data_IF_702827462301
#
_entry.id   IF_702827462301
#
_cell.length_a   1.000
_cell.length_b   1.000
_cell.length_c   1.000
_cell.angle_alpha   90.00
_cell.angle_beta   90.00
_cell.angle_gamma   90.00
#
_symmetry.space_group_name_H-M   'P 1'
#
loop_
_entity.id
_entity.type
_entity.pdbx_description
1 polymer ?
#
# COMPACT_ATOMS: atom_id res chain seq x y z
N UNK A 1 -20.78 -27.66 -54.79
CA UNK A 1 -21.84 -28.46 -55.04
C UNK A 1 -22.57 -28.05 -53.65
N UNK A 2 -23.48 -26.64 -54.03
CA UNK A 2 -24.96 -27.02 -54.08
C UNK A 2 -25.55 -27.41 -52.66
N UNK A 3 -26.17 -26.87 -51.70
CA UNK A 3 -27.37 -26.00 -51.85
C UNK A 3 -28.10 -25.15 -51.22
N UNK A 4 -28.18 -23.71 -51.78
CA UNK A 4 -29.17 -22.85 -51.59
C UNK A 4 -30.74 -23.35 -51.36
N UNK A 5 -31.82 -22.89 -49.88
CA UNK A 5 -32.55 -22.67 -49.86
C UNK A 5 -33.03 -21.58 -48.83
N UNK A 6 -33.92 -20.68 -49.68
CA UNK A 6 -34.66 -19.65 -49.33
C UNK A 6 -35.92 -20.17 -49.01
N UNK A 7 -36.76 -19.51 -48.24
CA UNK A 7 -38.29 -19.72 -48.61
C UNK A 7 -38.67 -18.28 -47.48
N UNK A 8 -39.46 -17.34 -48.46
CA UNK A 8 -39.87 -16.18 -47.79
C UNK A 8 -41.51 -16.67 -47.74
N UNK A 9 -42.26 -15.65 -47.20
CA UNK A 9 -43.91 -15.49 -46.88
C UNK A 9 -44.55 -15.69 -45.91
N UNK A 10 -45.80 -15.10 -45.31
CA UNK A 10 -46.66 -14.17 -45.41
C UNK A 10 -46.83 -13.34 -44.53
N UNK A 11 -47.05 -12.23 -45.07
CA UNK A 11 -48.21 -11.06 -43.81
C UNK A 11 -49.36 -11.58 -43.58
N UNK A 12 -49.88 -11.33 -42.22
CA UNK A 12 -51.43 -10.98 -42.67
C UNK A 12 -52.23 -10.05 -41.15
N UNK A 13 -52.75 -9.00 -42.23
CA UNK A 13 -52.84 -7.50 -41.49
C UNK A 13 -54.36 -8.22 -40.86
N UNK A 14 -54.59 -7.48 -39.58
CA UNK A 14 -56.36 -7.32 -39.06
C UNK A 14 -56.27 -6.02 -38.64
N UNK A 15 -57.40 -5.25 -39.09
CA UNK A 15 -57.81 -4.06 -38.81
C UNK A 15 -58.93 -4.24 -37.84
N UNK A 16 -59.04 -4.07 -36.64
CA UNK A 16 -60.31 -3.98 -35.70
C UNK A 16 -60.50 -2.28 -35.09
N UNK A 17 -61.28 -1.64 -35.52
CA UNK A 17 -61.61 -0.26 -35.07
C UNK A 17 -62.39 -1.03 -33.88
N UNK A 18 -62.43 -0.34 -33.11
CA UNK A 18 -63.23 -0.39 -31.74
C UNK A 18 -63.26 1.21 -31.20
N UNK A 19 -64.44 1.92 -30.81
CA UNK A 19 -64.60 2.93 -30.55
C UNK A 19 -63.98 3.66 -29.14
N UNK A 20 -63.40 5.13 -28.95
CA UNK A 20 -63.09 5.95 -27.62
C UNK A 20 -64.29 6.02 -27.00
N UNK A 21 -63.72 6.36 -25.79
CA UNK A 21 -64.92 7.40 -24.55
C UNK A 21 -64.21 8.37 -24.81
N UNK A 22 -64.05 9.25 -24.36
CA UNK A 22 -63.38 10.80 -24.26
C UNK A 22 -63.51 10.88 -23.25
N UNK A 23 -62.35 10.48 -21.75
CA UNK A 23 -61.89 11.03 -20.44
C UNK A 23 -61.15 12.29 -20.74
N UNK A 24 -61.97 13.24 -19.68
CA UNK A 24 -60.39 14.55 -19.45
C UNK A 24 -59.18 14.04 -19.22
N UNK A 25 -57.99 15.34 -19.19
CA UNK A 25 -56.79 15.21 -18.40
C UNK A 25 -56.62 15.57 -17.16
N UNK A 26 -56.63 13.96 -16.71
CA UNK A 26 -56.21 14.44 -14.87
C UNK A 26 -54.59 15.10 -15.50
N UNK A 27 -54.19 16.38 -14.70
CA UNK A 27 -53.72 16.42 -14.01
C UNK A 27 -52.55 15.78 -13.25
N UNK A 28 -51.25 15.99 -13.56
CA UNK A 28 -50.22 14.93 -13.33
C UNK A 28 -50.26 15.25 -11.34
N UNK A 29 -50.25 14.82 -10.41
CA UNK A 29 -50.23 14.85 -9.00
C UNK A 29 -48.80 14.25 -9.29
N UNK A 30 -47.72 15.81 -8.70
CA UNK A 30 -46.38 16.00 -8.28
C UNK A 30 -46.11 14.96 -7.14
N UNK A 31 -46.06 14.02 -7.36
CA UNK A 31 -45.39 12.78 -6.45
C UNK A 31 -43.44 13.61 -5.71
N UNK A 32 -43.69 13.86 -4.73
CA UNK A 32 -42.36 14.22 -4.00
C UNK A 32 -41.28 13.63 -4.24
N UNK A 33 -40.29 13.79 -5.34
CA UNK A 33 -39.43 12.64 -5.85
C UNK A 33 -38.27 13.18 -4.38
N UNK A 34 -38.14 11.62 -3.90
CA UNK A 34 -36.96 11.76 -2.71
C UNK A 34 -35.59 12.10 -3.14
N UNK A 35 -35.14 13.30 -2.48
CA UNK A 35 -34.00 13.51 -2.97
C UNK A 35 -32.85 12.23 -3.27
N UNK A 36 -32.54 12.66 -4.49
CA UNK A 36 -31.39 11.19 -5.02
C UNK A 36 -30.29 11.83 -4.11
N UNK A 37 -29.70 10.96 -2.58
CA UNK A 37 -28.48 10.89 -2.28
C UNK A 37 -27.97 10.28 -3.20
N UNK A 38 -26.87 11.38 -3.84
CA UNK A 38 -25.60 10.87 -4.13
C UNK A 38 -24.52 10.47 -3.44
N UNK A 39 -24.56 9.20 -2.83
CA UNK A 39 -23.46 8.40 -2.09
C UNK A 39 -22.67 8.94 -3.19
N UNK A 40 -21.59 9.62 -3.17
CA UNK A 40 -20.06 9.15 -3.98
C UNK A 40 -19.57 8.73 -2.82
N UNK A 41 -19.38 6.95 -3.17
CA UNK A 41 -18.49 6.50 -2.76
C UNK A 41 -17.41 7.16 -2.52
N UNK A 42 -16.61 7.22 -1.01
CA UNK A 42 -15.47 7.27 -1.14
C UNK A 42 -14.19 6.56 -1.77
N UNK A 43 -13.36 6.63 -2.81
CA UNK A 43 -12.42 5.75 -3.44
C UNK A 43 -12.09 4.80 -2.58
N UNK A 44 -11.63 3.39 -3.24
CA UNK A 44 -11.12 2.56 -2.31
C UNK A 44 -9.96 2.16 -3.05
N UNK A 45 -8.82 1.87 -3.14
CA UNK A 45 -7.75 1.24 -3.74
C UNK A 45 -8.15 -0.63 -3.36
N UNK A 46 -7.82 -1.04 -4.60
CA UNK A 46 -8.30 -2.40 -5.00
C UNK A 46 -7.20 -3.33 -6.20
N UNK A 47 -6.50 -4.46 -5.55
CA UNK A 47 -5.49 -4.60 -6.71
C UNK A 47 -4.59 -6.12 -6.62
N UNK A 48 -4.64 -6.39 -7.14
CA UNK A 48 -3.80 -7.92 -6.86
C UNK A 48 -2.13 -7.78 -7.05
N UNK A 49 -1.23 -8.77 -6.56
CA UNK A 49 0.13 -9.07 -6.95
C UNK A 49 0.24 -9.69 -7.96
N UNK A 50 0.90 -9.59 -9.03
CA UNK A 50 1.49 -10.28 -10.26
C UNK A 50 3.40 -10.08 -10.19
N UNK A 51 3.71 -11.29 -10.34
CA UNK A 51 4.82 -11.75 -10.34
C UNK A 51 5.24 -11.25 -12.04
N UNK A 52 6.79 -10.81 -11.84
CA UNK A 52 7.22 -10.28 -12.80
C UNK A 52 7.69 -11.72 -13.77
N UNK A 53 7.59 -11.38 -15.03
CA UNK A 53 8.26 -12.17 -15.70
C UNK A 53 9.54 -12.40 -16.07
N UNK A 54 10.37 -13.31 -14.89
CA UNK A 54 11.56 -13.16 -15.23
C UNK A 54 12.22 -14.76 -15.34
N UNK A 55 13.25 -14.93 -16.19
CA UNK A 55 13.48 -15.76 -16.55
C UNK A 55 14.91 -16.19 -16.41
N UNK A 56 15.04 -17.95 -15.05
CA UNK A 56 16.50 -18.07 -14.38
C UNK A 56 17.17 -19.01 -15.34
N UNK A 57 17.88 -19.41 -15.36
CA UNK A 57 18.95 -20.68 -15.81
C UNK A 57 17.73 -21.68 -15.50
N UNK A 58 17.86 -22.96 -15.67
CA UNK A 58 17.59 -24.14 -15.10
C UNK A 58 18.48 -25.01 -14.45
N UNK A 59 18.14 -25.14 -13.07
CA UNK A 59 18.77 -25.25 -11.64
C UNK A 59 18.07 -26.49 -11.21
N UNK A 60 19.14 -27.53 -10.78
CA UNK A 60 18.56 -28.73 -10.18
C UNK A 60 19.36 -28.84 -9.14
N UNK A 61 18.64 -29.16 -7.70
CA UNK A 61 18.95 -29.09 -5.87
C UNK A 61 18.45 -28.37 -5.43
N UNK A 62 18.84 -28.26 -4.08
CA UNK A 62 18.84 -27.37 -3.12
C UNK A 62 19.56 -25.55 -3.05
N UNK A 63 20.20 -25.90 -3.94
CA UNK A 63 21.00 -24.54 -3.76
C UNK A 63 20.74 -23.79 -4.99
N UNK A 64 19.30 -24.10 -5.78
CA UNK A 64 18.87 -22.86 -6.74
C UNK A 64 18.37 -21.61 -5.97
N UNK A 65 18.77 -20.92 -6.92
CA UNK A 65 18.67 -19.50 -6.76
C UNK A 65 17.41 -19.18 -6.35
N UNK A 66 16.69 -18.55 -5.76
CA UNK A 66 15.32 -18.02 -5.49
C UNK A 66 15.27 -16.14 -5.66
N UNK A 67 14.76 -15.73 -6.90
CA UNK A 67 14.65 -14.35 -7.22
C UNK A 67 12.99 -14.39 -7.98
N UNK A 68 12.41 -13.69 -6.81
CA UNK A 68 10.76 -13.40 -6.60
C UNK A 68 10.52 -11.89 -6.23
N UNK A 69 10.28 -11.30 -7.20
CA UNK A 69 9.69 -9.87 -7.29
C UNK A 69 8.17 -10.34 -8.38
N UNK A 70 7.32 -9.03 -7.32
CA UNK A 70 5.89 -9.13 -7.77
C UNK A 70 5.90 -7.94 -7.45
N UNK A 71 4.82 -6.93 -8.41
CA UNK A 71 4.20 -5.93 -8.59
C UNK A 71 2.88 -6.02 -8.34
N UNK A 72 2.79 -4.78 -7.79
CA UNK A 72 1.00 -4.37 -7.61
C UNK A 72 0.31 -4.06 -9.17
N UNK A 73 -0.86 -4.59 -9.34
CA UNK A 73 -1.81 -4.28 -10.18
C UNK A 73 -3.01 -3.83 -10.00
N UNK A 74 -3.63 -2.37 -9.62
CA UNK A 74 -4.31 -1.68 -9.02
C UNK A 74 -5.85 -0.80 -9.82
N UNK A 75 -6.38 -0.29 -9.46
CA UNK A 75 -7.35 0.73 -10.38
C UNK A 75 -7.00 1.83 -9.87
N UNK A 76 -5.47 2.29 -9.45
CA UNK A 76 -5.18 3.61 -9.70
C UNK A 76 -3.27 3.32 -10.02
N UNK A 77 -3.62 3.46 -11.30
CA UNK A 77 -2.05 3.44 -11.94
C UNK A 77 -0.83 4.11 -11.61
N UNK A 78 -1.03 5.71 -11.21
CA UNK A 78 -0.28 6.00 -10.64
C UNK A 78 0.48 5.47 -9.29
N UNK A 79 -0.82 4.99 -8.57
CA UNK A 79 0.19 4.19 -7.23
C UNK A 79 1.32 3.23 -7.83
N UNK A 80 0.29 2.18 -8.70
CA UNK A 80 1.45 1.03 -9.73
C UNK A 80 2.56 1.73 -10.51
N UNK A 81 2.71 2.64 -11.09
CA UNK A 81 3.71 3.45 -11.35
C UNK A 81 4.95 3.85 -10.73
N UNK A 82 4.54 4.40 -9.49
CA UNK A 82 5.13 4.46 -8.66
C UNK A 82 5.87 3.27 -7.51
N UNK A 83 5.13 2.67 -7.53
CA UNK A 83 5.44 1.03 -6.85
C UNK A 83 6.30 0.69 -8.09
N UNK A 84 6.22 0.47 -9.30
CA UNK A 84 7.46 -0.11 -10.22
C UNK A 84 8.30 0.52 -9.86
N UNK A 85 8.90 1.94 -9.92
CA UNK A 85 10.01 2.45 -9.96
C UNK A 85 10.45 2.24 -8.48
N UNK A 86 10.22 2.18 -7.26
CA UNK A 86 10.15 1.95 -5.85
C UNK A 86 10.90 0.18 -5.64
N UNK A 87 10.29 -0.88 -6.85
CA UNK A 87 10.53 -2.00 -6.63
C UNK A 87 12.45 -2.03 -7.88
N UNK A 88 12.74 -1.20 -8.65
CA UNK A 88 13.34 -1.01 -9.60
C UNK A 88 14.83 -0.33 -8.66
N UNK A 89 14.17 0.84 -7.66
CA UNK A 89 15.32 1.38 -6.58
C UNK A 89 15.64 0.29 -5.99
N UNK A 90 14.88 -1.10 -5.18
CA UNK A 90 15.29 -1.49 -4.07
C UNK A 90 15.90 -2.46 -4.72
N UNK A 91 15.63 -3.19 -6.06
CA UNK A 91 16.77 -3.86 -6.80
C UNK A 91 18.08 -3.51 -7.22
N UNK A 92 18.22 -2.18 -7.18
CA UNK A 92 19.71 -1.72 -7.90
C UNK A 92 20.32 -1.30 -6.09
N UNK A 93 19.37 -0.76 -5.10
CA UNK A 93 20.13 -0.94 -3.70
C UNK A 93 20.58 -2.67 -3.12
N UNK A 94 19.79 -3.30 -3.23
CA UNK A 94 20.30 -4.30 -2.90
C UNK A 94 20.82 -5.31 -3.87
N UNK A 95 21.06 -5.26 -4.46
CA UNK A 95 22.36 -5.86 -5.39
C UNK A 95 23.72 -5.02 -5.64
N UNK A 96 23.82 -3.72 -4.93
CA UNK A 96 24.54 -2.99 -5.02
C UNK A 96 25.24 -2.33 -6.45
N UNK A 97 24.20 -2.50 -7.64
CA UNK A 97 24.17 -2.08 -9.22
C UNK A 97 23.74 -0.29 -9.34
N UNK A 98 25.40 -0.14 -8.94
CA UNK A 98 25.71 1.44 -9.05
C UNK A 98 25.21 2.40 -10.88
N UNK A 99 25.36 1.13 -11.77
CA UNK A 99 25.71 1.93 -12.99
C UNK A 99 24.03 1.55 -13.94
N UNK A 100 22.79 2.28 -13.05
CA UNK A 100 21.95 2.51 -13.58
C UNK A 100 21.85 3.81 -14.28
N UNK A 101 22.59 4.44 -14.91
CA UNK A 101 22.80 5.30 -15.62
C UNK A 101 21.99 4.85 -17.16
N UNK A 102 21.69 3.79 -17.40
CA UNK A 102 21.00 3.37 -19.12
C UNK A 102 19.51 3.48 -18.86
N UNK A 103 19.10 3.60 -17.27
CA UNK A 103 17.23 3.33 -17.49
C UNK A 103 16.64 5.07 -17.64
N UNK A 104 17.47 5.94 -17.76
CA UNK A 104 16.22 7.10 -17.78
C UNK A 104 16.23 7.64 -19.53
N UNK A 105 15.34 6.91 -19.98
CA UNK A 105 14.83 7.69 -20.94
C UNK A 105 13.37 7.11 -21.10
N UNK A 106 12.44 8.28 -20.95
CA UNK A 106 11.24 8.33 -21.27
C UNK A 106 10.37 7.55 -21.95
N UNK A 107 9.02 6.61 -21.46
CA UNK A 107 8.58 6.17 -22.13
C UNK A 107 7.04 6.15 -21.53
N UNK A 108 6.40 7.19 -22.04
CA UNK A 108 4.79 7.77 -22.06
C UNK A 108 4.33 6.90 -22.67
N UNK A 109 3.42 5.70 -22.11
CA UNK A 109 2.22 5.19 -22.21
C UNK A 109 2.25 3.70 -21.64
N UNK A 110 1.68 2.66 -22.75
CA UNK A 110 1.16 1.25 -22.69
C UNK A 110 2.75 0.40 -22.71
N UNK A 111 3.73 1.25 -23.28
CA UNK A 111 4.87 -0.07 -23.08
C UNK A 111 5.80 0.05 -21.75
N UNK A 112 4.78 0.37 -20.46
CA UNK A 112 5.76 0.50 -19.19
C UNK A 112 5.84 -0.49 -18.51
N UNK A 113 4.73 -1.50 -18.74
CA UNK A 113 4.58 -3.08 -18.49
C UNK A 113 5.90 -3.94 -18.65
N UNK A 114 6.01 -3.54 -20.66
CA UNK A 114 7.29 -4.05 -20.25
C UNK A 114 8.61 -3.91 -20.19
N UNK A 115 8.93 -2.84 -19.91
CA UNK A 115 9.89 -1.76 -19.52
C UNK A 115 10.55 -2.59 -17.88
N UNK A 116 9.43 -2.18 -16.94
CA UNK A 116 9.78 -3.28 -15.89
C UNK A 116 10.25 -4.64 -15.75
N UNK A 117 9.43 -5.50 -16.32
CA UNK A 117 9.80 -6.98 -16.85
C UNK A 117 11.25 -7.10 -17.43
N UNK A 118 11.62 -5.89 -18.35
CA UNK A 118 12.67 -5.57 -19.64
C UNK A 118 14.01 -5.62 -17.96
N UNK A 119 14.04 -4.82 -17.09
CA UNK A 119 14.98 -3.93 -16.25
C UNK A 119 15.33 -4.79 -14.90
N UNK A 120 13.71 -5.79 -14.43
CA UNK A 120 13.71 -6.90 -13.91
C UNK A 120 14.87 -8.17 -14.02
N UNK A 121 14.61 -8.20 -15.73
CA UNK A 121 15.73 -9.51 -15.88
C UNK A 121 16.80 -9.16 -15.72
N UNK A 122 17.61 -7.80 -16.02
CA UNK A 122 19.10 -7.43 -16.02
C UNK A 122 19.20 -7.40 -14.34
N UNK A 123 18.66 -7.37 -13.25
CA UNK A 123 18.65 -6.98 -12.01
C UNK A 123 18.70 -8.57 -11.60
N UNK A 124 17.56 -9.80 -12.29
CA UNK A 124 17.89 -10.93 -12.51
C UNK A 124 19.26 -11.79 -12.69
N UNK A 125 19.82 -11.34 -13.94
CA UNK A 125 20.87 -11.69 -14.59
C UNK A 125 22.29 -11.28 -13.64
N UNK A 126 22.47 -10.28 -13.03
CA UNK A 126 23.22 -9.94 -11.98
C UNK A 126 23.27 -10.69 -11.05
N UNK A 127 22.08 -11.43 -10.47
CA UNK A 127 21.82 -11.83 -8.80
C UNK A 127 22.33 -13.40 -9.21
N UNK A 128 22.18 -13.86 -10.33
CA UNK A 128 22.31 -15.22 -10.70
C UNK A 128 24.09 -15.35 -11.43
N UNK A 129 24.58 -14.24 -11.83
CA UNK A 129 26.46 -13.93 -11.70
C UNK A 129 26.70 -13.75 -10.01
N UNK A 130 26.54 -13.00 -9.15
CA UNK A 130 26.34 -13.64 -7.83
C UNK A 130 26.43 -15.06 -7.30
N UNK A 131 25.67 -15.34 -7.50
CA UNK A 131 25.07 -16.80 -7.52
C UNK A 131 26.41 -17.58 -7.92
N UNK A 132 26.77 -17.54 -9.13
CA UNK A 132 27.34 -18.25 -9.84
C UNK A 132 29.14 -18.17 -9.01
N UNK A 133 29.20 -16.36 -8.75
CA UNK A 133 30.58 -16.47 -8.16
C UNK A 133 30.64 -16.89 -6.71
N UNK A 134 29.42 -17.34 -5.63
CA UNK A 134 29.92 -18.22 -4.22
C UNK A 134 29.83 -18.84 -4.91
N UNK A 135 29.60 -20.33 -5.77
CA UNK A 135 29.83 -21.09 -6.13
C UNK A 135 30.92 -21.73 -6.22
N UNK A 136 31.57 -20.49 -7.45
CA UNK A 136 33.37 -21.24 -7.41
C UNK A 136 33.71 -20.49 -6.43
N UNK A 137 33.46 -19.87 -4.95
CA UNK A 137 34.06 -20.51 -3.85
C UNK A 137 33.80 -21.35 -2.84
N UNK A 138 33.03 -22.40 -3.54
CA UNK A 138 32.46 -23.60 -2.84
C UNK A 138 31.58 -23.19 -1.91
N UNK A 139 30.61 -22.35 -1.63
CA UNK A 139 29.85 -21.83 -1.38
C UNK A 139 28.68 -23.19 -1.81
N UNK A 140 28.05 -23.53 -0.25
CA UNK A 140 26.52 -24.45 -0.42
C UNK A 140 25.48 -23.47 -0.09
N UNK A 141 25.60 -22.51 -0.32
CA UNK A 141 24.62 -21.64 0.34
C UNK A 141 23.61 -21.19 -0.94
N UNK A 142 22.02 -21.42 -0.44
CA UNK A 142 21.02 -20.88 -1.79
C UNK A 142 20.69 -19.04 -1.51
N UNK A 143 21.30 -18.43 -2.73
CA UNK A 143 20.82 -16.91 -2.26
C UNK A 143 19.13 -16.61 -2.80
N UNK A 144 18.68 -15.70 -2.19
CA UNK A 144 17.21 -15.46 -2.48
C UNK A 144 17.20 -14.24 -2.43
N UNK A 145 16.65 -13.47 -2.76
CA UNK A 145 15.60 -12.48 -3.22
C UNK A 145 14.22 -12.16 -3.21
N UNK A 146 13.98 -11.46 -2.80
CA UNK A 146 12.24 -11.43 -2.75
C UNK A 146 11.87 -9.93 -2.54
N UNK A 147 11.04 -9.36 -3.61
CA UNK A 147 10.08 -7.97 -2.88
C UNK A 147 8.92 -8.24 -3.47
N UNK A 148 7.47 -7.86 -2.67
CA UNK A 148 6.27 -7.96 -2.66
C UNK A 148 5.77 -6.62 -2.02
N UNK A 149 4.78 -6.17 -3.02
CA UNK A 149 3.67 -4.96 -2.77
C UNK A 149 2.52 -5.75 -1.77
N UNK A 150 1.96 -5.16 -0.44
CA UNK A 150 1.30 -5.52 -0.45
C UNK A 150 -0.09 -4.46 0.09
N UNK A 151 -1.13 -4.34 -0.31
CA UNK A 151 -2.50 -3.32 0.43
C UNK A 151 -2.73 -3.62 1.55
N UNK A 152 -2.22 -2.35 2.68
CA UNK A 152 -2.33 -2.84 4.24
C UNK A 152 -3.85 -2.20 4.37
N UNK A 153 -4.34 -1.51 4.09
CA UNK A 153 -5.14 -0.39 4.17
C UNK A 153 -5.46 0.49 3.20
N UNK A 154 -6.95 0.36 2.94
CA UNK A 154 -7.78 0.97 1.92
C UNK A 154 -9.06 1.58 2.47
N UNK A 155 -9.30 2.38 3.59
CA UNK A 155 -10.37 2.54 3.97
C UNK A 155 -10.15 4.46 4.19
N UNK A 156 -11.40 5.13 3.61
CA UNK A 156 -11.28 6.66 4.27
C UNK A 156 -10.29 7.33 2.78
N UNK A 157 -9.51 8.23 2.66
CA UNK A 157 -8.91 9.06 1.78
C UNK A 157 -7.71 8.50 1.80
N UNK A 158 -7.44 7.84 2.88
CA UNK A 158 -5.90 7.39 2.93
C UNK A 158 -5.77 5.98 2.82
N UNK A 159 -5.13 5.61 1.67
CA UNK A 159 -4.65 4.03 1.02
C UNK A 159 -3.30 3.69 2.12
N UNK A 160 -3.01 2.96 2.17
CA UNK A 160 -1.60 2.38 2.51
C UNK A 160 -0.81 1.00 1.83
N UNK A 161 0.74 0.98 1.16
CA UNK A 161 0.71 -0.18 0.62
C UNK A 161 2.25 -0.18 1.31
N UNK A 162 2.35 -1.49 1.51
CA UNK A 162 3.37 -1.82 2.18
C UNK A 162 4.79 -2.78 0.79
N UNK A 163 5.58 -2.06 0.72
CA UNK A 163 6.52 -2.64 0.03
C UNK A 163 7.77 -3.65 0.91
N UNK A 164 7.78 -5.23 0.94
CA UNK A 164 8.46 -6.27 1.79
C UNK A 164 9.34 -6.16 0.52
N UNK A 165 10.71 -6.38 1.17
CA UNK A 165 12.00 -6.90 0.48
C UNK A 165 12.51 -7.87 1.43
N UNK A 166 13.24 -8.80 0.84
CA UNK A 166 14.40 -9.30 1.66
C UNK A 166 15.21 -10.02 1.09
N UNK A 167 16.45 -10.12 1.03
CA UNK A 167 17.50 -10.96 0.27
C UNK A 167 18.50 -11.95 1.25
N UNK A 168 19.27 -12.18 0.67
CA UNK A 168 20.14 -13.15 1.44
C UNK A 168 21.53 -13.41 0.24
N UNK A 169 22.05 -13.05 0.56
CA UNK A 169 23.41 -12.98 -1.02
C UNK A 169 24.68 -13.60 -1.12
N UNK A 170 24.44 -14.60 0.40
CA UNK A 170 25.57 -15.06 1.16
C UNK A 170 25.94 -14.30 2.45
N UNK A 171 26.72 -14.89 3.30
CA UNK A 171 27.33 -14.01 4.53
C UNK A 171 26.70 -14.73 5.84
N UNK A 172 26.69 -14.23 6.52
CA UNK A 172 26.34 -14.24 8.04
C UNK A 172 24.97 -14.48 8.37
N UNK A 173 23.94 -13.65 7.71
CA UNK A 173 22.98 -13.78 7.63
C UNK A 173 22.09 -12.52 6.36
N UNK A 174 20.80 -12.73 6.53
CA UNK A 174 20.04 -11.98 5.41
C UNK A 174 19.49 -10.58 5.97
N UNK A 175 19.03 -9.87 4.63
CA UNK A 175 18.24 -8.66 5.20
C UNK A 175 17.10 -8.58 4.96
N UNK A 176 16.14 -7.43 5.91
CA UNK A 176 14.81 -7.80 5.58
C UNK A 176 14.64 -5.87 5.53
N UNK A 177 13.10 -5.20 4.62
CA UNK A 177 12.76 -4.16 5.13
C UNK A 177 11.61 -4.06 4.95
N UNK A 178 10.50 -3.06 5.34
CA UNK A 178 9.46 -3.33 5.15
C UNK A 178 9.18 -1.35 4.96
N UNK A 179 8.99 -0.32 3.46
CA UNK A 179 8.28 0.49 2.85
C UNK A 179 6.83 0.93 3.08
N UNK A 180 6.50 1.58 3.82
CA UNK A 180 4.84 2.02 3.08
C UNK A 180 5.00 3.18 2.32
N UNK A 181 3.82 3.10 1.56
CA UNK A 181 3.46 4.53 0.92
C UNK A 181 2.31 4.48 0.84
N UNK A 182 1.84 6.08 1.33
CA UNK A 182 0.62 6.26 1.79
C UNK A 182 0.08 7.03 0.61
N UNK A 183 -1.04 6.74 0.38
CA UNK A 183 -1.81 7.73 -1.02
C UNK A 183 -3.08 8.32 -0.63
N UNK A 184 -3.58 9.51 -0.90
CA UNK A 184 -4.50 9.75 -1.40
C UNK A 184 -5.25 10.11 -2.26
N UNK A 185 -6.39 9.10 -2.68
CA UNK A 185 -7.00 8.35 -3.69
C UNK A 185 -7.53 9.25 -4.25
N UNK A 186 -7.95 10.10 -3.37
CA UNK A 186 -9.16 11.53 -4.03
C UNK A 186 -7.99 12.44 -5.02
N UNK A 187 -7.07 12.68 -4.10
CA UNK A 187 -6.26 13.65 -5.19
C UNK A 187 -5.29 12.89 -5.79
N UNK A 188 -5.33 11.76 -5.66
CA UNK A 188 -4.16 10.97 -6.80
C UNK A 188 -2.83 11.20 -6.38
N UNK A 189 -2.14 11.64 -5.40
CA UNK A 189 -1.10 11.79 -4.90
C UNK A 189 -0.64 10.97 -3.27
N UNK A 190 0.91 10.52 -3.48
CA UNK A 190 1.58 9.67 -2.19
C UNK A 190 1.39 11.09 -1.06
N UNK A 191 0.93 10.72 -0.24
CA UNK A 191 1.30 11.61 1.76
C UNK A 191 2.90 11.55 2.27
N UNK A 192 3.32 12.08 2.13
CA UNK A 192 4.24 12.23 2.92
C UNK A 192 4.36 12.45 4.74
N UNK A 193 5.15 11.83 5.44
CA UNK A 193 4.68 12.44 6.91
C UNK A 193 4.78 13.94 6.88
N UNK A 194 5.00 14.86 6.64
CA UNK A 194 4.93 15.97 6.62
C UNK A 194 3.66 16.53 6.15
N UNK A 195 2.89 15.84 5.44
CA UNK A 195 1.96 16.46 4.86
C UNK A 195 0.55 16.19 5.69
N UNK A 196 1.10 15.21 6.67
CA UNK A 196 -0.29 14.79 7.69
C UNK A 196 -0.32 16.02 8.50
N UNK A 197 0.58 17.09 8.70
CA UNK A 197 0.93 18.13 9.80
C UNK A 197 0.22 18.86 9.82
N UNK A 198 -0.53 19.59 10.95
CA UNK A 198 -0.59 21.17 11.09
C UNK A 198 0.11 22.46 10.60
N UNK A 199 -0.11 22.94 10.10
CA UNK A 199 1.32 24.25 10.64
C UNK A 199 2.32 24.77 11.32
N UNK A 200 3.52 24.30 11.70
CA UNK A 200 4.65 24.33 12.26
C UNK A 200 4.20 23.07 13.70
N UNK A 201 3.86 22.11 13.10
CA UNK A 201 3.93 21.01 14.18
C UNK A 201 5.10 20.30 14.19
N UNK A 202 5.89 20.40 13.32
CA UNK A 202 6.94 19.33 13.43
C UNK A 202 7.79 19.13 14.39
N UNK A 203 7.97 20.01 14.84
CA UNK A 203 8.96 19.79 16.49
C UNK A 203 8.36 19.59 17.52
N UNK A 204 7.07 19.52 17.31
CA UNK A 204 5.83 18.79 18.17
C UNK A 204 5.87 17.42 17.88
N UNK A 205 5.70 16.72 16.54
CA UNK A 205 6.08 15.55 16.13
C UNK A 205 7.50 15.03 16.60
N UNK A 206 8.40 15.75 16.36
CA UNK A 206 10.10 15.08 16.43
C UNK A 206 9.91 14.68 18.04
N UNK A 207 9.17 15.22 18.46
CA UNK A 207 9.57 15.21 20.30
C UNK A 207 8.55 14.29 20.61
N UNK A 208 7.41 14.00 20.35
CA UNK A 208 6.79 12.75 20.30
C UNK A 208 7.38 11.41 19.92
N UNK A 209 8.43 11.51 18.53
CA UNK A 209 8.82 10.06 18.27
C UNK A 209 9.59 10.21 18.66
N UNK A 210 10.66 11.04 19.11
CA UNK A 210 11.73 10.85 20.86
C UNK A 210 11.38 9.99 21.85
N UNK A 211 10.19 10.42 22.60
CA UNK A 211 9.80 9.99 23.58
C UNK A 211 8.99 8.72 23.29
N UNK A 212 8.70 8.47 22.25
CA UNK A 212 8.43 7.07 21.64
C UNK A 212 9.64 6.20 21.48
N UNK A 213 10.42 6.38 21.06
CA UNK A 213 11.76 5.80 20.75
C UNK A 213 12.80 5.99 22.70
N UNK A 214 12.41 6.57 23.48
CA UNK A 214 12.64 6.19 24.85
C UNK A 214 12.29 5.27 25.47
N UNK A 215 10.77 5.48 25.18
CA UNK A 215 9.75 4.36 25.45
C UNK A 215 10.36 2.89 24.83
N UNK A 216 10.64 2.68 23.55
CA UNK A 216 10.82 1.90 22.78
C UNK A 216 11.79 0.94 23.58
N UNK A 217 13.01 1.77 24.02
CA UNK A 217 14.62 1.41 24.27
C UNK A 217 14.45 0.59 25.48
N UNK A 218 13.62 1.33 26.75
CA UNK A 218 13.19 0.44 28.28
C UNK A 218 12.16 -0.39 28.14
N UNK A 219 11.26 -0.49 27.27
CA UNK A 219 10.41 -1.56 27.24
C UNK A 219 10.27 -2.72 26.52
N UNK A 220 11.60 -2.36 25.68
CA UNK A 220 12.63 -3.52 24.48
C UNK A 220 14.01 -4.33 25.26
N UNK A 221 14.13 -3.83 27.09
CA UNK A 221 15.48 -3.87 27.87
C UNK A 221 16.57 -3.82 27.28
N UNK A 222 16.87 -2.72 25.92
CA UNK A 222 18.01 -2.43 25.28
C UNK A 222 19.08 -2.08 25.97
N UNK A 223 18.54 -1.18 27.38
CA UNK A 223 19.41 -0.75 27.78
C UNK A 223 18.66 0.14 29.44
N UNK A 224 19.37 0.15 30.10
CA UNK A 224 19.01 0.74 31.50
C UNK A 224 18.32 2.31 31.67
N UNK A 225 18.96 3.15 30.87
CA UNK A 225 18.63 4.41 30.08
C UNK A 225 18.41 4.60 28.86
N UNK A 226 17.51 5.28 28.03
CA UNK A 226 17.10 5.43 26.93
C UNK A 226 18.57 6.49 26.45
N UNK A 227 19.09 7.48 26.98
CA UNK A 227 20.03 8.30 26.72
C UNK A 227 21.23 7.48 26.54
N UNK A 228 21.97 6.38 27.73
CA UNK A 228 22.89 5.50 27.03
C UNK A 228 22.88 4.79 25.91
N UNK A 229 21.73 4.06 25.76
CA UNK A 229 21.36 3.61 24.29
C UNK A 229 21.68 4.63 22.85
N UNK A 230 21.66 5.83 23.33
CA UNK A 230 21.37 6.82 22.36
C UNK A 230 22.89 7.39 22.04
N UNK A 231 23.45 6.92 23.11
CA UNK A 231 25.07 7.16 22.28
C UNK A 231 25.91 6.21 21.45
N UNK A 232 25.00 5.15 21.19
CA UNK A 232 25.62 4.04 20.68
C UNK A 232 24.38 4.10 19.31
N UNK A 233 23.59 4.74 19.31
CA UNK A 233 22.49 4.35 18.25
C UNK A 233 21.41 5.84 17.96
N UNK A 234 22.12 6.75 17.46
CA UNK A 234 21.53 8.01 17.72
C UNK A 234 19.85 7.85 17.34
N UNK A 235 18.85 8.42 17.75
CA UNK A 235 17.76 8.96 17.23
C UNK A 235 17.64 9.64 15.96
N UNK A 236 17.04 9.38 15.14
CA UNK A 236 16.11 9.86 13.84
C UNK A 236 14.93 9.62 13.62
N UNK A 237 13.89 10.79 13.37
CA UNK A 237 12.49 11.01 12.90
C UNK A 237 12.92 9.90 11.16
N UNK A 238 12.45 8.63 11.05
CA UNK A 238 12.28 8.56 9.57
C UNK A 238 11.08 9.00 9.44
N UNK A 239 11.06 9.01 7.43
CA UNK A 239 9.51 9.29 6.70
C UNK A 239 8.98 8.39 6.90
N UNK A 240 9.23 7.04 6.97
CA UNK A 240 8.92 5.70 6.40
C UNK A 240 8.09 5.41 7.54
N UNK A 241 6.84 5.62 7.47
CA UNK A 241 5.72 5.19 8.19
C UNK A 241 3.93 5.19 7.83
N UNK A 242 2.96 4.62 8.43
CA UNK A 242 1.70 4.71 8.46
C UNK A 242 0.57 4.85 9.71
N UNK A 243 -0.94 5.08 9.11
CA UNK A 243 -1.55 5.26 10.14
C UNK A 243 -1.94 3.74 10.67
N UNK A 244 -2.07 3.50 11.72
CA UNK A 244 -2.76 2.27 12.47
C UNK A 244 -3.45 2.32 12.89
N UNK A 245 -3.98 1.50 13.80
CA UNK A 245 -5.47 1.52 14.58
C UNK A 245 -5.36 2.18 15.75
N UNK A 246 -3.67 2.01 16.08
CA UNK A 246 -3.96 2.86 17.35
C UNK A 246 -3.36 4.19 17.31
N UNK A 247 -2.57 4.52 16.20
CA UNK A 247 -1.96 5.84 15.75
C UNK A 247 -1.19 6.07 14.80
N UNK A 248 -0.20 6.98 14.89
CA UNK A 248 1.37 7.35 14.08
C UNK A 248 2.09 5.95 14.10
N UNK A 249 2.54 5.29 13.11
CA UNK A 249 3.85 4.12 13.55
C UNK A 249 4.77 4.68 12.57
N UNK A 250 6.38 5.21 13.11
CA UNK A 250 6.96 4.86 12.54
C UNK A 250 8.10 3.54 12.41
N UNK A 251 7.83 3.36 11.25
CA UNK A 251 8.79 2.10 11.11
C UNK A 251 10.16 2.46 10.74
N UNK A 252 10.75 1.51 11.38
CA UNK A 252 12.57 1.57 11.09
C UNK A 252 12.93 0.47 10.89
N UNK A 253 14.21 0.73 9.81
CA UNK A 253 14.81 -0.34 8.67
C UNK A 253 15.92 -1.42 10.21
N UNK A 254 16.65 -2.29 9.30
CA UNK A 254 17.81 -2.96 10.51
C UNK A 254 19.05 -1.73 10.64
N UNK A 255 19.34 -1.49 11.57
CA UNK A 255 20.42 -1.15 12.37
C UNK A 255 20.29 0.81 12.32
N UNK A 256 19.25 1.21 11.74
CA UNK A 256 18.74 2.44 11.91
C UNK A 256 18.83 3.19 13.41
N UNK A 257 18.43 2.46 14.12
CA UNK A 257 18.08 2.91 15.70
C UNK A 257 18.28 1.50 16.74
N UNK A 258 19.04 0.48 16.14
CA UNK A 258 19.59 -0.34 17.08
C UNK A 258 20.37 -1.65 16.02
N UNK A 259 20.85 -3.09 16.76
CA UNK A 259 21.35 -3.42 16.23
C UNK A 259 20.47 -4.59 15.53
N UNK A 260 21.31 -5.32 14.68
CA UNK A 260 20.23 -6.60 13.57
C UNK A 260 19.43 -7.01 14.64
N UNK A 261 19.87 -7.84 16.08
CA UNK A 261 18.72 -8.19 16.86
C UNK A 261 17.98 -7.77 17.05
N UNK A 262 17.63 -6.57 17.30
CA UNK A 262 16.38 -5.83 17.00
C UNK A 262 15.53 -5.81 16.12
N UNK A 263 16.07 -6.34 15.00
CA UNK A 263 14.76 -6.51 13.61
C UNK A 263 14.48 -5.37 13.20
N UNK A 264 13.08 -5.03 12.59
CA UNK A 264 12.37 -3.79 12.35
C UNK A 264 12.29 -3.20 12.80
N UNK A 265 12.18 -1.97 13.84
CA UNK A 265 12.05 -1.27 14.77
C UNK A 265 10.48 -0.59 14.28
N UNK A 266 9.74 -0.81 15.62
CA UNK A 266 8.63 0.43 15.26
C UNK A 266 7.99 1.18 16.40
N UNK A 267 8.11 2.16 16.22
CA UNK A 267 7.73 3.75 17.32
C UNK A 267 6.04 3.58 17.35
N UNK A 268 5.14 3.96 18.38
CA UNK A 268 4.04 3.73 17.98
C UNK A 268 3.78 5.01 18.79
N UNK A 269 3.23 6.67 18.01
CA UNK A 269 2.52 7.63 18.74
C UNK A 269 1.07 7.42 18.68
N UNK A 270 0.22 7.45 20.19
CA UNK A 270 -0.84 7.34 19.79
C UNK A 270 -1.81 8.83 19.31
N UNK A 271 -3.38 8.52 18.85
CA UNK A 271 -3.67 8.94 18.55
C UNK A 271 -4.34 10.55 19.76
N UNK A 272 -4.45 10.09 20.64
CA UNK A 272 -4.28 10.97 21.48
C UNK A 272 -3.32 12.17 22.06
N UNK A 273 -2.00 11.92 21.53
CA UNK A 273 -0.87 12.39 21.81
C UNK A 273 -1.28 13.46 20.17
N UNK A 274 -1.37 13.00 19.56
CA UNK A 274 -1.28 13.73 18.10
C UNK A 274 -2.94 14.58 17.95
N UNK A 275 -3.73 14.68 18.92
CA UNK A 275 -4.49 15.87 19.01
C UNK A 275 -3.82 17.05 18.92
N UNK A 276 -4.00 18.01 17.70
CA UNK A 276 -3.34 19.40 17.02
C UNK A 276 -1.90 19.30 16.78
N UNK A 277 -1.61 18.16 16.44
CA UNK A 277 -0.37 17.66 15.56
C UNK A 277 -0.82 17.46 14.26
N UNK A 278 -1.82 16.41 13.86
CA UNK A 278 -1.84 15.74 12.42
C UNK A 278 -3.30 16.96 12.19
N UNK A 279 -3.23 16.81 10.84
CA UNK A 279 -4.83 17.45 10.07
C UNK A 279 -5.57 16.44 10.74
N UNK A 280 -6.80 17.22 10.96
CA UNK A 280 -8.12 16.19 11.67
C UNK A 280 -8.81 15.11 10.45
N UNK A 281 -8.55 15.05 9.75
CA UNK A 281 -8.84 14.11 8.16
C UNK A 281 -8.02 13.26 8.69
N UNK A 282 -7.01 12.71 9.39
CA UNK A 282 -5.87 11.41 9.38
C UNK A 282 -5.73 11.22 11.20
N UNK A 283 -6.84 11.66 11.78
CA UNK A 283 -7.41 10.98 13.08
C UNK A 283 -8.49 10.43 13.22
N UNK A 284 -8.61 9.71 14.01
CA UNK A 284 -10.25 8.55 13.65
C UNK A 284 -11.35 9.70 13.80
N UNK A 285 -12.37 9.22 13.37
CA UNK A 285 -13.42 10.20 14.18
C UNK A 285 -13.88 10.03 15.15
N UNK A 286 -14.01 10.40 15.77
CA UNK A 286 -14.76 10.25 17.13
C UNK A 286 -16.07 10.20 16.96
N UNK A 287 -17.03 8.59 16.79
CA UNK A 287 -18.50 8.34 16.97
C UNK A 287 -18.98 9.04 18.67
N UNK A 288 -19.74 10.16 18.31
CA UNK A 288 -20.35 10.78 19.36
C UNK A 288 -21.40 9.32 19.75
N UNK A 289 -20.80 8.51 21.04
CA UNK A 289 -21.92 7.67 21.48
C UNK A 289 -22.91 9.10 22.46
N UNK A 290 -24.08 8.97 21.55
CA UNK A 290 -25.70 10.07 21.68
C UNK A 290 -25.64 9.12 23.20
N UNK A 291 -25.14 9.53 24.28
CA UNK A 291 -25.50 9.08 26.04
C UNK A 291 -27.34 8.88 25.66
N UNK A 292 -27.46 7.44 26.26
CA UNK A 292 -28.64 6.99 26.66
C UNK A 292 -28.83 7.36 28.10
N UNK A 293 -29.35 8.24 28.32
CA UNK A 293 -30.24 9.00 28.80
C UNK A 293 -31.19 7.70 29.84
N UNK A 294 -30.58 7.00 30.51
CA UNK A 294 -31.35 6.33 31.21
C UNK A 294 -32.45 7.08 32.22
N UNK A 295 -33.60 7.16 31.60
CA UNK A 295 -34.56 7.90 32.19
C UNK A 295 -34.87 6.56 34.00
N UNK A 296 -34.27 7.30 34.34
CA UNK A 296 -34.94 6.43 36.35
C UNK A 296 -36.23 7.15 36.31
N UNK A 297 -37.16 6.24 35.97
CA UNK A 297 -38.93 6.42 36.24
C UNK A 297 -39.21 6.29 38.11
N UNK A 298 -38.69 6.77 38.72
CA UNK A 298 -38.97 6.61 40.09
C UNK A 298 -40.65 6.28 40.35
N UNK A 299 -41.17 5.05 40.96
CA UNK A 299 -42.41 4.69 41.36
C UNK A 299 -41.91 4.52 42.51
N UNK A 300 -42.23 5.16 43.64
CA UNK A 300 -42.74 5.36 44.90
C UNK A 300 -44.09 5.40 45.00
N UNK A 301 -44.58 4.75 45.81
CA UNK A 301 -46.20 4.46 46.34
C UNK A 301 -46.72 3.28 45.96
N UNK A 302 -47.27 2.50 46.95
CA UNK A 302 -47.72 2.02 48.12
C UNK A 302 -48.09 0.86 48.83
#
# INVERSE_FOLDING_TARGET
MKKVFQYSILACAVLLTACQPKSEPKEPEDKPQDPVVNQTSEPVLRGETVKLAVTLPECNGNTCPDFTVERLQSNFPFIDQLLDQEILDQLSKMLEIVDADQASSTAQGSEQTNHLDVQAQQYANAFIKIDEELKALSSSHQISLMIKPKILQSKGTLATVVLNSSSYLGGAHGSTAQRYYNFDLKNQKQVQLNDLLLPKQKAKLDKLAHDAFKTWVIDSKLANTADEYEQAWPFQVTDNYFLGEQGLILQYGEYEIGPYVVGLPRLVIPFDQLQGVLKPEYLPKVESSAASTVATTDKSKS
#
